data_IF_919426411263
#
_entry.id   IF_919426411263
#
_cell.length_a   1.000
_cell.length_b   1.000
_cell.length_c   1.000
_cell.angle_alpha   90.00
_cell.angle_beta   90.00
_cell.angle_gamma   90.00
#
_symmetry.space_group_name_H-M   'P 1'
#
loop_
_entity.id
_entity.type
_entity.pdbx_description
1 polymer ?
#
# COMPACT_ATOMS: atom_id res chain seq x y z
N UNK A 1 -25.71 29.99 -15.34
CA UNK A 1 -25.07 28.86 -14.12
C UNK A 1 -24.11 28.00 -14.63
N UNK A 2 -22.66 28.17 -14.57
CA UNK A 2 -21.98 27.18 -14.94
C UNK A 2 -22.42 25.72 -14.71
N UNK A 3 -21.55 25.06 -15.63
CA UNK A 3 -21.80 23.89 -15.56
C UNK A 3 -20.65 22.91 -15.23
N UNK A 4 -20.49 23.32 -14.19
CA UNK A 4 -19.64 22.94 -13.11
C UNK A 4 -19.76 20.99 -12.50
N UNK A 5 -18.66 20.18 -12.59
CA UNK A 5 -19.32 18.70 -12.27
C UNK A 5 -18.06 19.02 -11.23
N UNK A 6 -18.54 18.32 -9.18
CA UNK A 6 -17.80 17.82 -8.73
C UNK A 6 -17.44 16.65 -8.67
N UNK A 7 -16.02 16.25 -8.29
CA UNK A 7 -15.84 14.56 -8.19
C UNK A 7 -14.86 14.61 -6.72
N UNK A 8 -15.58 13.70 -6.49
CA UNK A 8 -14.47 13.32 -4.93
C UNK A 8 -14.41 12.44 -4.83
N UNK A 9 -13.11 11.88 -4.23
CA UNK A 9 -12.21 10.64 -4.94
C UNK A 9 -12.42 10.05 -3.11
N UNK A 10 -12.64 9.26 -2.89
CA UNK A 10 -12.10 8.27 -1.50
C UNK A 10 -13.42 8.93 -0.02
N UNK A 11 -14.61 8.96 -0.49
CA UNK A 11 -15.43 8.78 0.51
C UNK A 11 -15.60 8.56 1.80
N UNK A 12 -15.03 7.52 1.58
CA UNK A 12 -14.53 6.51 3.16
C UNK A 12 -13.26 6.95 4.04
N UNK A 13 -12.47 7.97 3.38
CA UNK A 13 -11.30 8.57 4.22
C UNK A 13 -11.88 9.59 4.69
N UNK A 14 -13.04 10.35 4.22
CA UNK A 14 -13.76 11.98 4.63
C UNK A 14 -14.78 11.33 6.20
N UNK A 15 -15.49 11.06 5.65
CA UNK A 15 -16.54 10.71 7.34
C UNK A 15 -16.13 10.52 8.47
N UNK A 16 -15.01 9.87 8.90
CA UNK A 16 -14.09 9.76 9.97
C UNK A 16 -13.60 11.16 10.75
N UNK A 17 -13.30 11.92 9.92
CA UNK A 17 -12.45 13.19 10.58
C UNK A 17 -12.83 14.38 9.43
N UNK A 18 -14.83 14.40 9.20
CA UNK A 18 -14.84 15.77 8.32
C UNK A 18 -15.08 17.00 9.59
N UNK A 19 -14.60 17.86 9.38
CA UNK A 19 -14.88 19.51 10.10
C UNK A 19 -16.37 19.68 10.01
N UNK A 20 -16.80 19.91 10.89
CA UNK A 20 -18.16 20.92 10.92
C UNK A 20 -18.63 21.20 9.74
N UNK A 21 -17.37 22.52 9.80
CA UNK A 21 -17.52 23.34 8.25
C UNK A 21 -17.55 22.92 7.14
N UNK A 22 -16.84 21.92 7.15
CA UNK A 22 -16.34 20.91 5.80
C UNK A 22 -17.34 20.24 5.36
N UNK A 23 -18.24 19.35 6.29
CA UNK A 23 -19.24 18.70 6.45
C UNK A 23 -20.74 19.39 5.40
N UNK A 24 -20.54 20.53 6.20
CA UNK A 24 -21.80 21.78 5.73
C UNK A 24 -21.29 21.89 4.11
N UNK A 25 -20.12 22.16 3.85
CA UNK A 25 -19.87 22.43 2.55
C UNK A 25 -20.16 21.36 1.43
N UNK A 26 -19.64 20.03 1.88
CA UNK A 26 -19.73 18.55 0.95
C UNK A 26 -21.35 18.64 0.97
N UNK A 27 -22.35 18.80 2.15
CA UNK A 27 -23.70 18.30 1.69
C UNK A 27 -24.43 19.28 0.88
N UNK A 28 -23.65 21.07 0.81
CA UNK A 28 -24.10 21.93 -0.02
C UNK A 28 -23.76 21.32 -1.44
N UNK A 29 -22.64 21.19 -1.58
CA UNK A 29 -22.19 20.48 -3.00
C UNK A 29 -23.26 18.71 -3.36
N UNK A 30 -23.32 18.17 -2.35
CA UNK A 30 -24.67 17.38 -2.88
C UNK A 30 -25.60 17.99 -3.61
N UNK A 31 -25.94 18.76 -2.81
CA UNK A 31 -27.41 19.61 -3.36
C UNK A 31 -27.24 19.78 -4.88
N UNK A 32 -26.07 20.06 -5.59
CA UNK A 32 -25.71 20.07 -6.75
C UNK A 32 -25.57 19.02 -7.66
N UNK A 33 -26.27 19.53 -9.10
CA UNK A 33 -26.86 18.63 -10.31
C UNK A 33 -25.97 17.67 -11.03
N UNK A 34 -24.77 18.48 -10.71
CA UNK A 34 -23.47 17.57 -11.26
C UNK A 34 -22.15 17.18 -10.10
N UNK A 35 -22.36 15.41 -9.53
CA UNK A 35 -21.48 15.22 -8.67
C UNK A 35 -20.70 13.75 -9.30
N UNK A 36 -19.77 13.55 -8.82
CA UNK A 36 -19.12 12.47 -8.85
C UNK A 36 -18.44 11.65 -7.68
N UNK A 37 -18.68 10.46 -6.80
CA UNK A 37 -17.87 10.10 -5.67
C UNK A 37 -17.92 8.85 -5.76
N UNK A 38 -15.86 8.36 -5.14
CA UNK A 38 -15.92 7.27 -5.20
C UNK A 38 -15.95 6.96 -3.79
N UNK A 39 -16.04 5.49 -3.73
CA UNK A 39 -15.60 5.35 -2.20
C UNK A 39 -15.81 3.29 -2.42
N UNK A 40 -15.31 3.10 -0.84
CA UNK A 40 -15.22 1.82 -0.85
C UNK A 40 -16.79 1.47 -0.73
N UNK A 41 -17.46 -0.04 -0.62
CA UNK A 41 -18.85 -0.69 -1.29
C UNK A 41 -19.32 -0.69 0.23
N UNK A 42 -18.64 -0.42 1.50
CA UNK A 42 -19.66 -0.69 2.84
C UNK A 42 -19.53 0.72 3.17
N UNK A 43 -18.99 2.13 2.33
CA UNK A 43 -19.17 3.22 3.01
C UNK A 43 -20.24 4.26 2.41
N UNK A 44 -20.83 4.08 1.31
CA UNK A 44 -21.98 4.25 0.60
C UNK A 44 -23.33 4.19 1.02
N UNK A 45 -23.42 5.36 2.25
CA UNK A 45 -24.94 5.53 2.58
C UNK A 45 -25.68 6.89 2.18
N UNK A 46 -25.37 7.16 0.87
CA UNK A 46 -26.12 7.96 0.37
C UNK A 46 -26.94 7.73 -0.96
N UNK A 47 -28.08 8.78 -1.09
CA UNK A 47 -29.18 8.27 -1.74
C UNK A 47 -28.51 8.85 -3.08
N UNK A 48 -28.06 8.05 -3.83
CA UNK A 48 -27.75 8.18 -5.31
C UNK A 48 -28.47 7.39 -6.55
N UNK A 49 -29.21 8.21 -7.75
CA UNK A 49 -29.80 8.12 -8.46
C UNK A 49 -28.85 6.50 -9.88
N UNK A 50 -27.75 6.93 -9.94
CA UNK A 50 -26.85 6.00 -10.30
C UNK A 50 -25.92 5.79 -9.41
N UNK A 51 -25.66 4.40 -9.14
CA UNK A 51 -24.50 3.71 -8.78
C UNK A 51 -23.39 2.80 -9.71
N UNK A 52 -22.57 2.92 -9.76
CA UNK A 52 -21.85 1.96 -10.64
C UNK A 52 -20.86 1.23 -9.86
N UNK A 53 -20.37 0.42 -9.80
CA UNK A 53 -19.12 -0.60 -9.50
C UNK A 53 -17.93 -1.05 -10.41
N UNK A 54 -16.90 -0.70 -9.95
CA UNK A 54 -15.33 -0.69 -10.23
C UNK A 54 -15.35 -2.10 -10.05
N UNK A 55 -15.72 -3.33 -11.29
CA UNK A 55 -15.53 -4.89 -10.92
C UNK A 55 -13.79 -5.11 -11.23
N UNK A 56 -12.96 -4.29 -11.53
CA UNK A 56 -11.77 -4.40 -11.91
C UNK A 56 -11.42 -5.10 -13.42
N UNK A 57 -10.72 -5.87 -13.77
CA UNK A 57 -10.48 -6.15 -14.86
C UNK A 57 -10.97 -7.32 -15.97
N UNK A 58 -11.00 -7.07 -16.99
CA UNK A 58 -11.47 -8.73 -17.89
C UNK A 58 -9.72 -9.10 -18.17
N UNK A 59 -10.29 -10.54 -18.20
CA UNK A 59 -8.79 -11.13 -19.47
C UNK A 59 -8.04 -10.31 -20.68
N UNK A 60 -8.86 -9.67 -21.01
CA UNK A 60 -8.48 -8.54 -22.17
C UNK A 60 -7.92 -7.41 -21.94
N UNK A 61 -8.35 -7.05 -20.72
CA UNK A 61 -8.01 -5.90 -20.29
C UNK A 61 -6.66 -6.14 -19.70
N UNK A 62 -6.39 -7.14 -19.00
CA UNK A 62 -4.61 -7.47 -18.34
C UNK A 62 -4.03 -7.41 -19.36
N UNK A 63 -4.67 -8.64 -20.50
CA UNK A 63 -3.51 -8.59 -21.61
C UNK A 63 -2.78 -7.47 -22.46
N UNK A 64 -3.96 -6.41 -22.46
CA UNK A 64 -3.45 -4.88 -22.89
C UNK A 64 -3.24 -3.99 -21.82
N UNK A 65 -3.32 -4.38 -20.81
CA UNK A 65 -2.55 -3.69 -19.66
C UNK A 65 -0.90 -4.18 -19.81
N UNK A 66 -1.13 -5.48 -19.61
CA UNK A 66 0.50 -6.10 -19.60
C UNK A 66 1.37 -5.38 -20.97
N UNK A 67 0.95 -5.62 -22.09
CA UNK A 67 1.19 -5.48 -23.39
C UNK A 67 1.83 -3.51 -23.32
N UNK A 68 0.92 -2.76 -22.64
CA UNK A 68 1.25 -1.48 -22.57
C UNK A 68 2.39 -1.10 -21.48
N UNK A 69 2.16 -1.81 -20.61
CA UNK A 69 3.24 -2.06 -19.72
C UNK A 69 5.28 -2.22 -19.89
N UNK A 70 5.33 -3.32 -20.39
CA UNK A 70 5.83 -3.34 -21.08
C UNK A 70 6.78 -2.91 -22.40
N UNK A 71 5.79 -2.02 -22.85
CA UNK A 71 5.90 -1.16 -24.14
C UNK A 71 6.30 -0.13 -23.50
N UNK A 72 5.82 0.56 -22.73
CA UNK A 72 6.49 1.79 -21.94
C UNK A 72 8.22 1.34 -20.93
N UNK A 73 8.23 0.14 -21.03
CA UNK A 73 9.38 0.07 -20.09
C UNK A 73 10.61 -0.42 -21.24
N UNK A 74 10.18 -1.09 -22.50
CA UNK A 74 10.73 -0.98 -23.49
C UNK A 74 11.59 0.40 -24.81
N UNK A 75 11.09 1.43 -24.19
CA UNK A 75 11.03 2.86 -24.65
C UNK A 75 12.29 3.08 -24.04
N UNK A 76 12.47 2.40 -22.64
CA UNK A 76 13.52 3.30 -21.65
C UNK A 76 14.63 2.33 -21.62
N UNK A 77 14.53 0.63 -21.72
CA UNK A 77 15.32 -0.06 -21.54
C UNK A 77 14.90 -1.39 -22.66
N UNK A 78 15.85 -0.79 -23.75
CA UNK A 78 15.51 -1.97 -25.49
C UNK A 78 15.84 -3.25 -24.56
N UNK A 79 16.42 -4.01 -23.78
CA UNK A 79 16.94 -5.46 -23.84
C UNK A 79 15.42 -5.99 -22.65
N UNK A 80 14.55 -5.31 -22.63
CA UNK A 80 12.81 -5.75 -22.61
C UNK A 80 12.23 -6.33 -23.23
N UNK A 81 12.68 -6.47 -24.71
CA UNK A 81 12.14 -6.99 -25.77
C UNK A 81 11.69 -8.49 -25.68
N UNK A 82 10.82 -9.05 -25.18
CA UNK A 82 9.94 -10.15 -24.70
C UNK A 82 9.70 -11.00 -23.51
N UNK A 83 9.38 -9.88 -22.58
CA UNK A 83 9.35 -10.11 -21.09
C UNK A 83 7.28 -10.22 -21.46
N UNK A 84 6.94 -9.48 -22.29
CA UNK A 84 5.31 -9.18 -21.83
C UNK A 84 4.74 -10.63 -22.47
N UNK A 85 5.75 -11.76 -23.47
CA UNK A 85 4.69 -13.10 -23.70
C UNK A 85 4.92 -13.51 -22.43
N UNK A 86 6.42 -13.70 -22.02
CA UNK A 86 6.34 -14.45 -20.83
C UNK A 86 5.53 -14.52 -19.52
N UNK A 87 5.54 -13.15 -19.52
CA UNK A 87 4.59 -12.78 -18.18
C UNK A 87 2.86 -13.26 -18.70
N UNK A 88 2.56 -13.00 -19.84
CA UNK A 88 1.01 -13.58 -20.38
C UNK A 88 0.78 -14.77 -19.92
N UNK A 89 2.19 -15.91 -20.82
CA UNK A 89 2.10 -17.44 -20.35
C UNK A 89 2.50 -17.80 -18.82
N UNK A 90 3.13 -17.08 -17.95
CA UNK A 90 2.79 -17.41 -16.26
C UNK A 90 1.76 -16.80 -15.89
N UNK A 91 1.00 -15.71 -15.91
CA UNK A 91 -0.42 -15.55 -16.16
C UNK A 91 -1.35 -16.38 -16.09
N UNK A 92 -1.43 -16.80 -17.49
CA UNK A 92 -2.58 -17.57 -18.10
C UNK A 92 -2.47 -18.98 -16.94
N UNK A 93 -1.13 -19.85 -17.50
CA UNK A 93 -0.46 -20.93 -16.66
C UNK A 93 -1.24 -21.27 -15.25
N UNK A 94 -1.01 -19.91 -14.35
CA UNK A 94 -1.50 -20.07 -13.26
C UNK A 94 -2.40 -19.28 -12.41
N UNK A 95 -3.38 -20.12 -12.44
CA UNK A 95 -4.86 -19.48 -11.93
C UNK A 95 -5.37 -19.02 -10.62
N UNK A 96 -4.29 -18.97 -9.81
CA UNK A 96 -4.14 -18.36 -8.45
C UNK A 96 -4.10 -16.98 -8.93
N UNK A 97 -2.40 -16.23 -9.67
CA UNK A 97 -2.10 -15.56 -10.12
C UNK A 97 -3.12 -14.27 -11.17
N UNK A 98 -3.40 -15.26 -11.75
CA UNK A 98 -4.61 -14.65 -12.90
C UNK A 98 -5.75 -13.91 -11.94
N UNK A 99 -6.46 -14.95 -11.09
CA UNK A 99 -7.37 -14.51 -10.51
C UNK A 99 -7.17 -12.98 -9.78
N UNK A 100 -5.70 -13.09 -9.38
CA UNK A 100 -5.03 -11.77 -8.34
C UNK A 100 -4.67 -11.03 -9.63
N UNK A 101 -4.82 -11.02 -10.54
CA UNK A 101 -4.38 -9.72 -11.84
C UNK A 101 -5.99 -9.30 -12.22
N UNK A 102 -7.02 -9.56 -11.97
CA UNK A 102 -8.08 -8.86 -12.37
C UNK A 102 -8.26 -7.63 -11.78
N UNK A 103 -7.28 -7.50 -10.67
CA UNK A 103 -7.51 -6.85 -9.70
C UNK A 103 -6.28 -5.83 -10.32
N UNK A 104 -7.08 -4.23 -10.70
CA UNK A 104 -5.47 -3.41 -12.12
C UNK A 104 -4.30 -3.32 -10.71
N UNK A 105 -4.26 -2.63 -9.16
CA UNK A 105 -3.15 -2.72 -8.43
C UNK A 105 -2.44 -3.54 -8.76
N UNK A 106 -2.91 -4.54 -8.16
CA UNK A 106 -1.97 -6.52 -8.19
C UNK A 106 -1.71 -6.67 -9.44
N UNK A 107 -2.31 -6.56 -10.23
CA UNK A 107 -1.69 -6.35 -11.80
C UNK A 107 -0.16 -5.52 -12.17
N UNK A 108 -0.31 -4.54 -11.68
CA UNK A 108 0.96 -3.52 -11.71
C UNK A 108 2.04 -3.85 -10.71
N UNK A 109 1.62 -4.24 -9.47
CA UNK A 109 2.61 -4.90 -8.63
C UNK A 109 3.17 -6.05 -9.04
N UNK A 110 2.59 -7.01 -9.92
CA UNK A 110 2.87 -8.24 -10.69
C UNK A 110 3.73 -7.73 -11.83
N UNK A 111 3.53 -7.11 -12.51
CA UNK A 111 4.33 -6.52 -13.36
C UNK A 111 5.30 -5.69 -13.23
N UNK A 112 5.80 -4.69 -12.03
CA UNK A 112 6.43 -4.27 -11.16
C UNK A 112 7.04 -5.14 -10.51
N UNK A 113 6.69 -6.10 -10.14
CA UNK A 113 8.02 -7.22 -9.69
C UNK A 113 8.45 -7.59 -10.44
N UNK A 114 8.04 -8.41 -11.84
CA UNK A 114 8.50 -9.30 -12.72
C UNK A 114 9.64 -8.71 -13.31
N UNK A 115 9.21 -7.23 -13.74
CA UNK A 115 10.48 -6.57 -14.31
C UNK A 115 11.81 -6.36 -13.84
N UNK A 116 11.05 -6.26 -12.23
CA UNK A 116 12.50 -6.48 -11.38
C UNK A 116 13.32 -7.53 -10.41
N UNK A 117 12.86 -8.42 -10.48
CA UNK A 117 13.09 -9.33 -10.35
C UNK A 117 13.02 -10.88 -11.41
N UNK A 118 13.32 -10.29 -12.66
CA UNK A 118 13.42 -11.00 -13.51
C UNK A 118 12.37 -12.46 -13.95
N UNK A 119 11.23 -12.21 -13.13
CA UNK A 119 9.91 -13.00 -13.07
C UNK A 119 10.17 -13.88 -10.93
N UNK A 120 9.36 -14.20 -10.68
CA UNK A 120 8.82 -15.29 -9.78
C UNK A 120 9.73 -16.50 -9.57
N UNK A 121 10.31 -16.63 -8.37
CA UNK A 121 10.56 -17.82 -7.93
C UNK A 121 9.77 -18.85 -7.30
N UNK A 122 8.66 -18.84 -7.11
CA UNK A 122 7.26 -19.62 -7.28
C UNK A 122 6.19 -20.05 -8.08
N UNK A 123 5.90 -20.96 -8.39
CA UNK A 123 5.19 -21.36 -9.36
C UNK A 123 3.62 -20.53 -8.86
N UNK A 124 2.86 -21.06 -7.72
CA UNK A 124 1.84 -20.02 -6.93
C UNK A 124 2.31 -19.28 -6.01
N UNK A 125 1.98 -18.23 -6.44
CA UNK A 125 1.69 -16.55 -5.50
C UNK A 125 0.63 -16.09 -5.34
N UNK A 126 0.51 -15.97 -3.37
CA UNK A 126 -0.46 -15.86 -3.11
C UNK A 126 -0.33 -13.97 -2.97
N UNK A 127 -1.22 -13.29 -2.99
CA UNK A 127 -1.34 -11.87 -2.60
C UNK A 127 -0.28 -11.08 -1.40
N UNK A 128 -0.35 -12.49 -0.14
CA UNK A 128 0.92 -12.24 0.82
C UNK A 128 2.06 -11.94 0.31
N UNK A 129 2.49 -13.24 -0.81
CA UNK A 129 3.40 -13.59 -1.44
C UNK A 129 3.93 -12.35 -2.50
N UNK A 130 3.31 -12.12 -3.26
CA UNK A 130 3.24 -10.98 -3.96
C UNK A 130 3.98 -9.85 -3.48
N UNK A 131 3.53 -9.56 -1.82
CA UNK A 131 3.63 -8.31 -1.30
C UNK A 131 5.28 -8.44 -0.51
N UNK A 132 5.39 -9.81 -0.04
CA UNK A 132 6.93 -10.37 -0.05
C UNK A 132 7.68 -9.77 -0.41
N UNK A 133 7.32 -10.71 -2.17
CA UNK A 133 8.53 -10.00 -3.40
C UNK A 133 8.95 -8.82 -3.50
N UNK A 134 7.51 -8.13 -3.26
CA UNK A 134 7.87 -6.65 -3.69
C UNK A 134 8.57 -6.06 -2.19
N UNK A 135 8.55 -6.37 -1.42
CA UNK A 135 9.44 -5.75 0.08
C UNK A 135 10.30 -6.26 -0.04
N UNK A 136 11.06 -7.37 -0.15
CA UNK A 136 12.16 -8.07 -0.79
C UNK A 136 13.24 -6.97 -1.56
N UNK A 137 12.60 -6.95 -2.88
CA UNK A 137 12.44 -5.71 -4.06
C UNK A 137 13.31 -4.73 -3.38
N UNK A 138 12.58 -3.98 -2.50
CA UNK A 138 12.77 -2.67 -1.72
C UNK A 138 13.77 -2.23 -0.97
N UNK A 139 13.94 -3.69 0.06
CA UNK A 139 14.99 -4.12 0.91
C UNK A 139 16.31 -3.95 -0.05
N UNK A 140 16.12 -4.53 -0.76
CA UNK A 140 17.82 -4.95 -2.20
C UNK A 140 17.68 -3.80 -2.61
N UNK A 141 17.23 -2.66 -2.87
CA UNK A 141 16.85 -1.57 -3.72
C UNK A 141 17.45 -0.21 -2.60
N UNK A 142 17.38 -0.51 -1.23
CA UNK A 142 17.31 0.49 -0.29
C UNK A 142 18.84 0.01 0.11
N UNK A 143 19.36 -1.23 -0.02
CA UNK A 143 20.46 -1.45 0.44
C UNK A 143 21.72 -1.09 -0.53
N UNK A 144 21.25 -1.21 -2.03
CA UNK A 144 22.03 -0.85 -3.04
C UNK A 144 22.50 0.47 -3.09
N UNK A 145 21.47 1.03 -2.18
CA UNK A 145 22.22 2.95 -2.22
C UNK A 145 22.86 3.08 -1.11
N UNK A 146 22.77 2.68 -0.28
CA UNK A 146 23.81 2.29 1.32
C UNK A 146 24.80 1.72 1.40
N UNK A 147 24.82 0.13 0.42
CA UNK A 147 25.92 -0.10 0.48
C UNK A 147 26.26 -1.49 -0.65
N UNK A 148 27.26 -1.77 -0.97
CA UNK A 148 27.77 -1.60 -2.52
C UNK A 148 27.89 -3.24 -2.63
N UNK A 149 27.81 -4.13 -1.98
CA UNK A 149 28.20 -5.39 -1.44
C UNK A 149 26.74 -6.55 -1.49
N UNK A 150 25.75 -5.48 -1.81
CA UNK A 150 24.51 -6.28 -1.60
C UNK A 150 23.84 -7.50 -2.68
N UNK A 151 24.70 -7.47 -3.89
CA UNK A 151 23.70 -8.04 -5.11
C UNK A 151 23.70 -9.62 -4.69
N UNK A 152 24.10 -10.18 -4.24
CA UNK A 152 24.30 -11.95 -3.82
C UNK A 152 23.82 -12.39 -2.97
N UNK A 153 23.07 -11.56 -1.53
CA UNK A 153 22.32 -11.97 -0.33
C UNK A 153 20.86 -12.69 -0.37
N UNK A 154 21.31 -13.90 0.18
CA UNK A 154 19.96 -14.58 0.40
C UNK A 154 18.54 -13.67 1.13
N UNK A 155 17.24 -14.16 0.72
CA UNK A 155 16.84 -13.50 1.30
C UNK A 155 16.09 -13.22 2.81
N UNK A 156 16.38 -14.26 3.51
CA UNK A 156 16.51 -13.65 5.29
C UNK A 156 17.70 -12.80 5.52
N UNK A 157 18.49 -12.70 5.17
CA UNK A 157 19.73 -12.11 5.57
C UNK A 157 19.22 -10.64 4.55
N UNK A 158 19.16 -10.50 3.43
CA UNK A 158 17.62 -8.75 3.15
C UNK A 158 16.98 -8.36 4.12
N UNK A 159 16.32 -9.31 4.52
CA UNK A 159 15.12 -8.89 5.41
C UNK A 159 15.76 -8.73 7.15
N UNK A 160 16.65 -9.49 7.56
CA UNK A 160 17.45 -9.06 8.87
C UNK A 160 18.22 -7.72 8.05
N UNK A 161 19.04 -7.17 7.51
CA UNK A 161 19.46 -6.00 7.61
C UNK A 161 18.80 -4.91 7.16
N UNK A 162 17.19 -4.94 6.88
CA UNK A 162 16.11 -4.14 6.95
C UNK A 162 15.55 -4.02 7.65
N UNK A 163 15.46 -5.02 8.48
CA UNK A 163 14.70 -5.03 10.05
C UNK A 163 13.87 -3.96 11.10
N UNK A 164 14.92 -3.12 11.04
CA UNK A 164 14.65 -1.60 11.79
C UNK A 164 13.93 -0.80 11.25
N UNK A 165 14.33 -0.78 9.77
CA UNK A 165 13.80 0.24 8.81
C UNK A 165 11.88 -0.69 8.39
N UNK A 166 11.57 -1.60 8.27
CA UNK A 166 10.79 -1.88 8.24
C UNK A 166 9.91 -2.15 9.86
N UNK A 167 10.44 -2.40 10.93
CA UNK A 167 9.97 -2.79 11.75
C UNK A 167 9.39 -1.07 11.93
N UNK A 168 9.68 0.00 11.95
CA UNK A 168 9.58 1.34 11.76
C UNK A 168 8.22 1.38 10.90
N UNK A 169 8.55 1.03 9.61
CA UNK A 169 7.23 1.13 8.30
C UNK A 169 6.05 0.41 9.04
N UNK A 170 6.44 -0.61 9.64
CA UNK A 170 5.28 -1.11 10.10
C UNK A 170 4.15 -1.11 11.43
N UNK A 171 5.62 -0.09 12.50
CA UNK A 171 5.13 0.68 13.53
C UNK A 171 4.17 1.92 12.93
N UNK A 172 4.76 2.61 12.20
CA UNK A 172 4.20 3.65 11.40
C UNK A 172 2.60 3.31 10.83
N UNK A 173 2.54 2.04 9.90
CA UNK A 173 1.53 1.77 9.45
C UNK A 173 0.22 2.00 10.45
N UNK A 174 0.52 1.29 11.18
CA UNK A 174 -0.34 1.05 12.07
C UNK A 174 -0.85 1.77 13.27
N UNK A 175 -0.34 2.67 13.47
CA UNK A 175 -0.38 4.02 14.67
C UNK A 175 -1.22 4.75 13.37
N UNK A 176 -0.81 4.80 12.29
CA UNK A 176 -1.54 5.74 11.23
C UNK A 176 -2.94 5.07 11.11
N UNK A 177 -2.96 3.39 10.97
CA UNK A 177 -4.41 3.17 10.57
C UNK A 177 -5.43 3.38 12.08
N UNK A 178 -4.44 2.98 13.89
CA UNK A 178 -5.12 3.62 14.58
C UNK A 178 -6.12 5.08 14.78
N UNK A 179 -5.32 5.57 14.15
CA UNK A 179 -5.88 7.23 13.76
C UNK A 179 -6.21 7.60 12.88
N UNK A 180 -6.27 6.38 11.98
CA UNK A 180 -7.36 6.55 11.12
C UNK A 180 -6.85 7.91 9.49
N UNK A 181 -5.49 8.01 9.81
CA UNK A 181 -4.40 9.04 9.16
C UNK A 181 -4.30 8.27 7.82
N UNK A 182 -4.79 8.40 6.47
CA UNK A 182 -4.26 7.93 5.17
C UNK A 182 -3.06 9.20 4.81
N UNK A 183 -3.18 10.01 5.15
CA UNK A 183 -2.00 11.50 4.93
C UNK A 183 -1.46 11.66 6.67
N UNK A 184 -0.09 10.93 6.69
CA UNK A 184 0.79 10.81 8.06
C UNK A 184 1.09 12.44 7.98
N UNK A 185 0.81 12.37 9.80
CA UNK A 185 1.54 13.85 9.58
C UNK A 185 2.66 13.41 10.29
N UNK A 186 3.52 14.70 10.22
CA UNK A 186 5.18 15.04 10.68
C UNK A 186 5.31 14.54 11.83
N UNK A 187 4.39 14.99 12.74
CA UNK A 187 4.68 14.58 14.04
C UNK A 187 4.06 13.29 14.10
N UNK A 188 3.59 12.43 13.66
CA UNK A 188 3.30 11.19 14.03
C UNK A 188 4.45 10.30 13.61
N UNK A 189 4.69 10.42 12.26
CA UNK A 189 6.38 10.18 11.76
C UNK A 189 7.31 9.81 12.66
N UNK A 190 8.00 11.75 13.54
CA UNK A 190 9.06 11.62 14.12
C UNK A 190 8.54 10.66 15.81
N UNK A 191 7.67 10.92 16.19
CA UNK A 191 7.50 10.01 17.39
C UNK A 191 7.71 8.46 17.41
N UNK A 192 7.21 8.32 15.99
CA UNK A 192 7.48 6.64 15.77
C UNK A 192 9.04 6.24 15.42
N UNK A 193 8.99 7.42 14.83
CA UNK A 193 10.95 7.24 14.82
C UNK A 193 11.98 6.83 16.24
N UNK A 194 11.31 8.27 16.95
CA UNK A 194 12.03 8.29 18.31
C UNK A 194 11.36 7.12 19.08
N UNK A 195 10.84 6.37 19.09
CA UNK A 195 10.26 5.05 19.64
C UNK A 195 10.90 3.99 19.50
N UNK A 196 11.37 3.85 18.24
CA UNK A 196 12.39 2.74 17.84
C UNK A 196 13.65 2.87 17.03
N UNK A 197 13.92 4.56 17.37
CA UNK A 197 15.60 4.38 16.85
C UNK A 197 16.13 4.96 18.04
N UNK A 198 17.38 4.39 19.32
CA UNK A 198 18.10 5.07 20.23
C UNK A 198 19.26 5.97 19.38
N UNK A 199 19.45 5.74 18.26
CA UNK A 199 20.31 6.91 16.99
C UNK A 199 20.13 7.43 15.80
N UNK A 200 20.45 8.37 15.76
CA UNK A 200 20.77 9.36 15.04
C UNK A 200 21.33 8.79 13.45
N UNK A 201 21.37 7.92 13.08
CA UNK A 201 22.11 7.53 11.65
C UNK A 201 21.10 7.52 10.46
N UNK A 202 21.42 9.11 9.78
CA UNK A 202 20.52 9.79 8.67
C UNK A 202 20.80 9.11 7.55
N UNK A 203 21.23 7.86 7.37
CA UNK A 203 21.56 7.16 6.12
C UNK A 203 20.28 6.10 5.68
N UNK A 204 19.70 5.68 7.00
CA UNK A 204 19.03 4.49 7.23
C UNK A 204 17.77 5.00 7.78
N UNK A 205 17.46 6.40 7.18
CA UNK A 205 16.00 7.19 6.98
C UNK A 205 14.72 6.11 6.69
N UNK A 206 13.58 5.87 7.15
CA UNK A 206 12.76 4.96 6.42
C UNK A 206 11.94 5.95 5.18
N UNK A 207 12.07 7.20 4.44
CA UNK A 207 11.92 7.74 4.23
C UNK A 207 12.82 7.52 2.87
N UNK A 208 14.11 7.24 2.72
CA UNK A 208 14.55 6.89 1.55
C UNK A 208 14.61 5.36 1.03
N UNK A 209 13.41 4.72 1.54
CA UNK A 209 12.89 3.18 1.34
C UNK A 209 12.25 2.72 0.06
N UNK A 210 11.71 4.19 -0.13
CA UNK A 210 10.55 4.34 -1.13
C UNK A 210 9.26 3.61 -1.37
N UNK A 211 8.78 3.72 -0.04
CA UNK A 211 7.19 3.07 0.11
C UNK A 211 6.59 4.35 0.96
N UNK A 212 7.28 5.39 1.21
CA UNK A 212 6.63 6.58 1.31
C UNK A 212 6.74 7.98 0.52
N UNK A 213 5.59 8.39 0.31
CA UNK A 213 5.33 9.73 -1.16
C UNK A 213 5.49 10.69 0.17
N UNK A 214 6.32 11.75 0.02
CA UNK A 214 5.88 13.18 0.13
C UNK A 214 5.17 14.19 -0.43
N UNK A 215 4.15 14.38 0.38
CA UNK A 215 2.91 15.07 0.43
C UNK A 215 3.25 16.83 1.29
N UNK A 216 2.95 17.65 -0.11
CA UNK A 216 3.51 19.06 0.48
C UNK A 216 2.20 20.37 0.10
N UNK A 217 1.57 20.44 0.97
CA UNK A 217 0.13 21.27 1.04
C UNK A 217 1.16 22.70 1.05
N UNK A 218 2.19 23.18 1.50
CA UNK A 218 2.37 24.28 2.04
C UNK A 218 3.78 24.38 1.03
N UNK A 219 3.60 25.51 -0.59
CA UNK A 219 4.55 25.55 -1.44
C UNK A 219 5.33 27.38 -0.50
N UNK A 220 5.81 26.85 1.05
CA UNK A 220 6.47 27.65 1.56
C UNK A 220 8.06 27.32 0.98
N UNK A 221 8.41 27.88 -0.41
CA UNK A 221 9.50 27.65 -1.40
C UNK A 221 10.89 27.83 -0.07
N UNK A 222 11.23 26.71 0.56
CA UNK A 222 12.65 26.70 1.28
C UNK A 222 12.72 25.55 2.89
N UNK A 223 11.39 25.06 2.54
CA UNK A 223 11.33 23.72 3.45
C UNK A 223 11.92 22.73 2.45
N UNK A 224 13.16 22.51 2.94
CA UNK A 224 13.67 21.48 2.09
C UNK A 224 13.79 19.48 3.01
N UNK A 225 13.66 19.98 4.19
CA UNK A 225 13.79 19.01 5.27
C UNK A 225 12.21 17.84 4.84
N UNK A 226 12.86 16.59 4.11
CA UNK A 226 11.48 16.07 4.28
C UNK A 226 10.92 15.25 5.55
N UNK A 227 11.73 14.88 6.79
CA UNK A 227 10.80 14.85 7.74
C UNK A 227 9.96 15.42 8.57
N UNK A 228 9.88 17.04 8.34
CA UNK A 228 8.52 17.91 8.03
C UNK A 228 7.32 18.13 7.38
N UNK A 229 7.73 17.27 6.31
CA UNK A 229 6.47 17.38 5.27
C UNK A 229 5.33 16.13 5.79
N UNK A 230 4.28 16.44 5.33
CA UNK A 230 3.23 15.36 5.12
C UNK A 230 3.59 13.79 4.54
N UNK A 231 3.45 12.44 4.97
CA UNK A 231 3.50 11.74 4.07
C UNK A 231 2.46 10.70 3.58
N UNK A 232 2.34 9.66 3.00
CA UNK A 232 1.25 8.63 2.55
C UNK A 232 2.13 7.97 2.02
N UNK A 233 1.63 6.18 2.23
CA UNK A 233 2.24 5.12 1.64
C UNK A 233 2.16 5.12 0.17
N UNK A 234 2.61 4.70 -0.30
CA UNK A 234 2.50 4.95 -2.34
C UNK A 234 1.14 3.90 -2.70
N UNK A 235 0.43 3.54 -1.81
CA UNK A 235 -0.87 2.92 -1.66
C UNK A 235 -1.27 2.53 -0.23
N UNK A 236 -2.68 2.77 0.19
CA UNK A 236 -3.19 2.18 0.96
C UNK A 236 -3.03 1.01 1.68
N UNK A 237 -3.40 -0.12 0.69
CA UNK A 237 -2.58 -1.70 0.72
C UNK A 237 -1.86 -1.96 1.56
N UNK A 238 -0.32 -1.03 1.35
CA UNK A 238 0.99 -1.15 1.89
C UNK A 238 0.66 -0.55 3.38
N UNK A 239 0.08 0.40 3.32
CA UNK A 239 -0.42 0.51 4.95
C UNK A 239 -1.03 -0.73 5.36
N UNK A 240 -2.02 -0.92 5.17
CA UNK A 240 -3.20 -1.94 5.49
C UNK A 240 -2.11 -3.51 6.00
N UNK A 241 -0.76 -3.60 4.91
CA UNK A 241 0.49 -4.86 4.67
C UNK A 241 0.56 -4.64 6.07
N UNK A 242 1.96 -3.57 6.02
CA UNK A 242 2.82 -2.64 7.38
C UNK A 242 2.11 -2.87 8.79
N UNK A 243 0.63 -2.60 8.68
CA UNK A 243 0.09 -2.94 9.71
C UNK A 243 -0.28 -4.22 9.85
N UNK A 244 -0.41 -4.90 9.23
CA UNK A 244 -0.89 -6.44 9.50
C UNK A 244 -0.18 -7.00 10.44
N UNK A 245 1.47 -6.75 9.94
CA UNK A 245 2.65 -7.17 9.92
C UNK A 245 2.99 -7.23 11.58
N UNK A 246 2.89 -5.72 11.85
CA UNK A 246 3.32 -5.13 12.99
C UNK A 246 2.34 -6.13 14.39
N UNK A 247 0.93 -6.23 13.86
CA UNK A 247 0.28 -6.96 14.40
C UNK A 247 0.45 -8.27 14.33
N UNK A 248 1.25 -8.63 13.68
CA UNK A 248 1.68 -10.39 13.84
C UNK A 248 2.90 -10.36 14.84
N UNK A 249 3.27 -9.51 14.63
CA UNK A 249 4.51 -9.21 15.31
C UNK A 249 3.98 -9.48 16.98
N UNK A 250 3.26 -8.11 17.51
CA UNK A 250 2.87 -8.08 18.69
C UNK A 250 2.02 -9.58 19.71
N UNK A 251 1.35 -10.04 18.27
CA UNK A 251 0.69 -11.21 18.96
C UNK A 251 1.97 -12.90 18.77
N UNK A 252 2.68 -12.53 18.30
CA UNK A 252 4.33 -13.61 18.45
C UNK A 252 4.92 -13.28 20.05
N UNK A 253 4.54 -11.99 20.20
CA UNK A 253 5.21 -11.63 21.36
C UNK A 253 4.43 -11.91 23.10
N UNK A 254 5.13 -11.88 23.57
CA UNK A 254 4.50 -12.71 24.94
C UNK A 254 3.57 -11.39 25.59
N UNK A 255 2.78 -11.87 26.84
CA UNK A 255 2.35 -10.47 27.79
C UNK A 255 1.56 -9.24 26.98
N UNK A 256 1.76 -8.19 27.14
CA UNK A 256 1.15 -6.83 27.27
C UNK A 256 0.75 -6.69 25.53
N UNK A 257 1.78 -6.66 24.75
CA UNK A 257 1.77 -7.02 23.48
C UNK A 257 0.44 -7.44 22.44
N UNK A 258 1.11 -8.83 23.04
CA UNK A 258 -0.24 -10.00 22.80
C UNK A 258 -2.02 -9.62 22.86
N UNK A 259 -2.03 -8.98 23.92
CA UNK A 259 -3.03 -8.33 24.98
C UNK A 259 -3.96 -7.37 23.69
N UNK A 260 -2.39 -6.09 23.47
CA UNK A 260 -3.06 -4.97 22.92
C UNK A 260 -3.51 -5.42 21.09
N UNK A 261 -2.86 -6.33 20.42
CA UNK A 261 -3.14 -6.86 19.46
C UNK A 261 -4.06 -8.17 19.14
N UNK A 262 -4.24 -8.06 20.47
CA UNK A 262 -6.17 -9.15 20.29
C UNK A 262 -7.24 -8.51 20.50
N UNK A 263 -6.87 -6.94 21.58
CA UNK A 263 -8.14 -6.43 21.80
C UNK A 263 -8.48 -5.09 20.24
N UNK A 264 -7.29 -5.07 19.70
CA UNK A 264 -7.30 -4.15 18.41
C UNK A 264 -8.34 -4.95 17.66
N UNK A 265 -7.57 -7.05 17.51
CA UNK A 265 -8.19 -7.21 16.21
C UNK A 265 -9.70 -7.44 17.17
N UNK A 266 -10.13 -7.69 17.79
CA UNK A 266 -11.08 -8.14 18.63
C UNK A 266 -12.42 -6.88 18.47
N UNK A 267 -12.23 -5.80 18.76
CA UNK A 267 -12.91 -4.33 18.08
C UNK A 267 -13.30 -4.24 16.95
N UNK A 268 -12.18 -4.28 16.38
CA UNK A 268 -12.18 -3.81 14.59
C UNK A 268 -12.55 -5.11 13.68
N UNK A 269 -13.03 -6.49 14.34
CA UNK A 269 -13.31 -7.46 13.35
C UNK A 269 -14.57 -7.51 12.70
N UNK A 270 -15.16 -6.40 12.71
CA UNK A 270 -16.45 -6.16 12.39
C UNK A 270 -16.15 -5.17 11.45
N UNK A 271 -14.98 -4.24 11.56
CA UNK A 271 -15.18 -2.96 10.99
C UNK A 271 -14.55 -3.58 9.70
N UNK A 272 -15.23 -2.91 8.46
CA UNK A 272 -15.39 -3.10 6.52
C UNK A 272 -13.78 -2.71 6.56
N UNK A 273 -13.60 -1.42 7.77
CA UNK A 273 -11.87 -0.40 7.34
C UNK A 273 -10.71 -0.84 7.35
N UNK A 274 -10.87 -1.89 8.17
CA UNK A 274 -9.72 -2.84 8.40
C UNK A 274 -9.51 -4.22 8.02
N UNK A 275 -11.14 -4.65 7.34
CA UNK A 275 -11.28 -6.44 6.29
C UNK A 275 -9.86 -6.69 6.12
N UNK A 276 -8.70 -5.41 5.73
CA UNK A 276 -7.44 -6.07 4.81
C UNK A 276 -6.77 -6.88 5.67
N UNK A 277 -6.47 -6.29 6.81
CA UNK A 277 -5.75 -6.28 7.55
C UNK A 277 -5.87 -8.30 8.48
N UNK A 278 -7.46 -8.02 8.38
CA UNK A 278 -7.48 -9.67 8.92
C UNK A 278 -8.00 -10.32 7.77
N UNK A 279 -7.62 -9.93 6.68
CA UNK A 279 -8.14 -10.98 5.06
C UNK A 279 -6.38 -11.57 4.99
N UNK A 280 -5.53 -10.51 5.05
CA UNK A 280 -3.76 -10.79 5.40
C UNK A 280 -3.90 -11.57 6.46
N UNK A 281 -4.32 -11.56 7.74
CA UNK A 281 -3.99 -12.47 8.64
C UNK A 281 -4.92 -13.38 8.26
N UNK A 282 -5.97 -13.84 7.92
CA UNK A 282 -6.72 -15.31 7.18
C UNK A 282 -6.22 -15.92 6.72
N UNK A 283 -5.43 -15.22 5.78
CA UNK A 283 -4.81 -15.89 4.55
C UNK A 283 -3.33 -16.55 4.80
N UNK A 284 -2.60 -15.89 5.98
CA UNK A 284 -1.40 -16.53 6.56
C UNK A 284 -1.52 -17.77 7.42
N UNK A 285 -2.54 -17.75 7.90
CA UNK A 285 -2.85 -18.81 8.96
C UNK A 285 -3.96 -19.93 8.55
N UNK A 286 -3.96 -20.13 7.35
CA UNK A 286 -4.61 -21.40 6.44
C UNK A 286 -4.01 -22.39 6.51
N UNK A 287 -2.66 -22.82 7.43
CA UNK A 287 -2.27 -23.96 7.62
C UNK A 287 -2.46 -24.37 8.93
N UNK A 288 -2.86 -24.07 9.88
CA UNK A 288 -3.12 -24.15 11.35
C UNK A 288 -4.16 -25.04 11.06
N UNK A 289 -4.82 -25.97 10.54
CA UNK A 289 -6.06 -26.87 10.95
C UNK A 289 -4.73 -28.53 10.79
#
# INVERSE_FOLDING_TARGET
MEKVLWIFDGYDEFLPHALPRLTKVFNSILETQHHILTSRPYAIDLPYTITLEIIGFTNENITKYVELFFYQIAKQTPDSSGETETILQFLKSNSSIWGVAHIPLNLELICSTWCNSKGFKKKALTLTELYHEMIEYMCRRHLRKTNDKEKDQGTDTVFKLCSKELECLECLAFRAMETNHSIIPPKLLQETERALHDSTDDDKSILNFGVLKAYDDNKKIGEHNPTKKQHYFVHLSFQEHFAARHLLRLLKDAGEDKRVATDYINKHKYETTLSPCTHFYSWSHCKIT
#
